data_IF_946798896326
#
_entry.id   IF_946798896326
#
_cell.length_a   1.000
_cell.length_b   1.000
_cell.length_c   1.000
_cell.angle_alpha   90.00
_cell.angle_beta   90.00
_cell.angle_gamma   90.00
#
_symmetry.space_group_name_H-M   'P 1'
#
loop_
_entity.id
_entity.type
_entity.pdbx_description
1 polymer ?
#
# COMPACT_ATOMS: atom_id res chain seq x y z
N UNK A 1 -32.91 8.19 -25.75
CA UNK A 1 -31.38 8.14 -25.72
C UNK A 1 -30.99 7.85 -23.93
N UNK A 2 -30.82 6.62 -24.03
CA UNK A 2 -30.03 5.80 -22.77
C UNK A 2 -28.55 6.16 -22.50
N UNK A 3 -28.48 7.25 -21.96
CA UNK A 3 -27.31 7.45 -21.23
C UNK A 3 -26.36 6.35 -20.42
N UNK A 4 -25.39 5.46 -20.85
CA UNK A 4 -24.86 4.68 -20.10
C UNK A 4 -24.20 5.63 -18.89
N UNK A 5 -24.72 5.05 -17.50
CA UNK A 5 -23.99 5.90 -16.71
C UNK A 5 -22.59 5.05 -16.14
N UNK A 6 -21.68 5.74 -16.93
CA UNK A 6 -20.61 5.13 -15.95
C UNK A 6 -20.11 5.36 -14.66
N UNK A 7 -20.14 4.48 -13.94
CA UNK A 7 -19.39 4.85 -12.48
C UNK A 7 -18.51 4.85 -12.65
N UNK A 8 -17.81 5.92 -12.36
CA UNK A 8 -16.23 6.53 -12.25
C UNK A 8 -16.50 6.27 -10.73
N UNK A 9 -15.72 4.87 -10.00
CA UNK A 9 -15.15 4.55 -9.20
C UNK A 9 -13.75 5.28 -8.89
N UNK A 10 -14.30 6.44 -7.94
CA UNK A 10 -13.21 7.64 -7.23
C UNK A 10 -12.64 6.50 -6.61
N UNK A 11 -11.46 5.81 -6.56
CA UNK A 11 -10.53 4.97 -5.47
C UNK A 11 -10.22 6.05 -4.69
N UNK A 12 -10.99 6.51 -3.63
CA UNK A 12 -10.56 7.22 -2.26
C UNK A 12 -9.02 7.31 -2.19
N UNK A 13 -8.50 8.51 -2.77
CA UNK A 13 -6.88 7.99 -2.00
C UNK A 13 -6.79 7.77 -0.80
N UNK A 14 -6.19 6.20 -1.21
CA UNK A 14 -6.02 5.48 0.10
C UNK A 14 -4.77 5.91 1.01
N UNK A 15 -4.88 6.39 1.81
CA UNK A 15 -3.45 6.87 2.79
C UNK A 15 -2.83 5.18 3.19
N UNK A 16 -1.50 4.98 2.88
CA UNK A 16 -0.58 4.31 3.16
C UNK A 16 -0.17 4.64 4.21
N UNK A 17 0.50 3.91 5.35
CA UNK A 17 1.75 3.82 6.53
C UNK A 17 2.31 3.06 6.22
N UNK A 18 3.59 3.04 5.93
CA UNK A 18 4.84 2.21 5.94
C UNK A 18 5.23 2.31 7.18
N UNK A 19 5.78 1.74 8.31
CA UNK A 19 6.00 1.03 9.17
C UNK A 19 7.04 0.44 9.81
N UNK A 20 8.33 0.45 10.34
CA UNK A 20 9.27 0.15 10.69
C UNK A 20 9.10 -1.28 12.06
N UNK A 21 8.34 -2.06 11.83
CA UNK A 21 8.16 -3.18 13.02
C UNK A 21 9.66 -3.75 13.51
N UNK A 22 10.43 -3.99 14.60
CA UNK A 22 11.05 -4.45 15.04
C UNK A 22 10.71 -6.20 15.02
N UNK A 23 11.29 -7.04 14.18
CA UNK A 23 11.71 -7.96 14.07
C UNK A 23 12.30 -9.08 15.07
N UNK A 24 13.08 -9.44 16.43
CA UNK A 24 13.85 -10.11 16.55
C UNK A 24 15.45 -9.25 16.33
N UNK A 25 15.88 -10.07 15.45
CA UNK A 25 17.15 -9.55 14.86
C UNK A 25 17.20 -8.52 13.44
N UNK A 26 15.89 -8.60 13.23
CA UNK A 26 16.19 -7.89 11.75
C UNK A 26 15.06 -6.94 11.94
N UNK A 27 14.55 -5.87 11.08
CA UNK A 27 13.50 -4.76 10.75
C UNK A 27 12.70 -5.40 9.68
N UNK A 28 11.34 -5.71 9.71
CA UNK A 28 10.39 -5.76 9.06
C UNK A 28 10.04 -4.15 8.35
N UNK A 29 9.13 -4.01 7.60
CA UNK A 29 8.61 -3.05 6.94
C UNK A 29 6.84 -3.60 6.86
N UNK A 30 6.10 -3.00 7.82
CA UNK A 30 4.74 -3.45 7.37
C UNK A 30 4.09 -1.90 6.45
N UNK A 31 3.19 -2.61 5.67
CA UNK A 31 2.45 -1.82 5.12
C UNK A 31 0.83 -2.27 5.66
N UNK A 32 0.93 -0.20 6.01
CA UNK A 32 -1.03 -0.43 6.71
C UNK A 32 -1.71 0.38 5.82
N UNK A 33 -3.11 0.43 6.13
CA UNK A 33 -4.24 1.43 5.79
C UNK A 33 -4.80 1.62 6.97
N UNK A 34 -5.67 3.02 7.28
CA UNK A 34 -5.99 3.56 8.07
C UNK A 34 -7.02 2.46 8.57
N UNK A 35 -7.46 0.81 8.42
CA UNK A 35 -8.66 0.47 8.97
C UNK A 35 -7.62 -1.20 9.02
N UNK A 36 -6.79 -1.83 8.24
CA UNK A 36 -6.13 -2.58 7.89
C UNK A 36 -4.68 -2.59 7.68
N UNK A 37 -4.20 -4.14 8.17
CA UNK A 37 -2.75 -4.64 8.13
C UNK A 37 -2.61 -4.86 6.92
N UNK A 38 -2.32 -4.04 5.78
CA UNK A 38 -2.21 -4.94 4.32
C UNK A 38 -1.24 -6.18 3.91
N UNK A 39 0.02 -5.76 4.50
CA UNK A 39 1.13 -6.67 4.64
C UNK A 39 2.74 -6.16 5.18
N UNK A 40 3.34 -7.93 5.58
CA UNK A 40 4.33 -7.24 6.57
C UNK A 40 5.54 -7.96 5.76
N UNK A 41 6.60 -7.35 5.22
CA UNK A 41 7.38 -8.08 4.56
C UNK A 41 8.96 -8.19 6.46
N UNK A 42 8.87 -9.85 6.00
CA UNK A 42 9.60 -10.28 7.19
C UNK A 42 11.00 -10.16 7.10
N UNK A 43 11.73 -10.14 5.71
CA UNK A 43 13.44 -9.53 5.81
C UNK A 43 13.40 -8.25 5.46
N UNK A 44 14.42 -7.43 5.53
CA UNK A 44 15.17 -6.37 4.71
C UNK A 44 14.92 -5.87 3.35
N UNK A 45 13.32 -5.44 3.46
CA UNK A 45 12.74 -5.23 1.75
C UNK A 45 13.64 -4.48 1.55
N UNK A 46 14.13 -4.58 0.04
CA UNK A 46 15.01 -3.63 -1.11
C UNK A 46 14.28 -2.37 -1.11
N UNK A 47 14.60 -1.28 -1.49
CA UNK A 47 13.46 -0.03 -1.57
C UNK A 47 12.69 -0.15 -2.44
N UNK A 48 13.93 -1.16 -3.50
CA UNK A 48 13.11 -0.78 -5.25
C UNK A 48 12.17 -1.96 -5.26
N UNK A 49 12.12 -3.09 -4.30
CA UNK A 49 11.53 -4.54 -4.57
C UNK A 49 10.00 -3.63 -3.70
N UNK A 50 10.06 -3.01 -2.24
CA UNK A 50 8.92 -2.11 -1.92
C UNK A 50 8.11 -0.90 -3.35
N UNK A 51 9.11 -0.47 -3.41
CA UNK A 51 8.53 0.77 -4.10
C UNK A 51 7.78 0.07 -5.81
N UNK A 52 8.37 -1.27 -5.95
CA UNK A 52 7.52 -1.49 -7.46
C UNK A 52 6.17 -2.22 -6.76
N UNK A 53 6.28 -3.08 -5.36
CA UNK A 53 5.22 -3.62 -4.76
C UNK A 53 3.89 -2.34 -4.73
N UNK A 54 4.22 -1.26 -4.27
CA UNK A 54 3.88 -0.11 -3.85
C UNK A 54 2.99 0.30 -5.22
N UNK A 55 3.59 0.41 -5.89
CA UNK A 55 3.14 0.79 -7.42
C UNK A 55 2.37 -0.15 -7.85
N UNK A 56 2.18 -1.54 -8.05
CA UNK A 56 2.14 -2.69 -8.64
C UNK A 56 0.83 -2.93 -8.11
N UNK A 57 0.73 -2.93 -6.59
CA UNK A 57 -0.84 -3.27 -5.76
C UNK A 57 -1.50 -1.82 -5.17
N UNK A 58 -0.88 -1.26 -5.17
CA UNK A 58 -1.90 0.25 -4.67
C UNK A 58 -1.78 1.41 -5.57
N UNK A 59 -2.03 1.70 -7.02
CA UNK A 59 -2.03 2.43 -8.13
C UNK A 59 -2.32 3.99 -7.18
N UNK A 60 -1.95 4.77 -7.00
CA UNK A 60 -2.93 6.24 -6.78
C UNK A 60 -2.69 6.34 -5.09
N UNK A 61 -2.21 5.42 -4.68
CA UNK A 61 -1.89 5.49 -2.92
C UNK A 61 -1.38 6.68 -2.91
N UNK A 62 -1.08 7.56 -1.56
CA UNK A 62 -0.32 8.55 -1.19
C UNK A 62 0.22 7.72 0.20
N UNK A 63 1.65 7.79 -0.15
CA UNK A 63 2.22 7.16 0.59
C UNK A 63 2.35 8.27 1.86
N UNK A 64 2.23 8.53 2.80
CA UNK A 64 2.29 9.34 4.26
C UNK A 64 3.43 8.75 5.03
#
# INVERSE_FOLDING_TARGET
MNSKVTQVIYFAVQNLYIVVVPHHKSRAIGIYSDKFELKTFSQEPDVNQLIKHLQQNYPGALII
#
